data_IF_138906779172
#
_entry.id   IF_138906779172
#
_cell.length_a   1.000
_cell.length_b   1.000
_cell.length_c   1.000
_cell.angle_alpha   90.00
_cell.angle_beta   90.00
_cell.angle_gamma   90.00
#
_symmetry.space_group_name_H-M   'P 1'
#
loop_
_entity.id
_entity.type
_entity.pdbx_description
1 polymer ?
#
# COMPACT_ATOMS: atom_id res chain seq x y z
N UNK A 1 -1.23 10.03 -50.98
CA UNK A 1 -1.34 10.29 -49.82
C UNK A 1 -0.72 11.74 -50.15
N UNK A 2 -1.13 12.86 -49.02
CA UNK A 2 -0.27 14.45 -49.29
C UNK A 2 1.21 13.89 -48.56
N UNK A 3 2.04 14.81 -48.97
CA UNK A 3 3.24 14.42 -48.01
C UNK A 3 2.80 15.81 -46.49
N UNK A 4 2.00 15.91 -46.57
CA UNK A 4 1.51 16.75 -44.98
C UNK A 4 0.78 15.51 -44.41
N UNK A 5 -0.47 14.92 -44.66
CA UNK A 5 -1.04 13.32 -44.17
C UNK A 5 0.48 12.52 -43.50
N UNK A 6 1.41 12.25 -44.40
CA UNK A 6 2.90 11.63 -44.18
C UNK A 6 3.41 12.10 -42.72
N UNK A 7 3.74 13.19 -42.77
CA UNK A 7 4.51 13.87 -41.71
C UNK A 7 3.19 13.99 -40.64
N UNK A 8 1.95 13.68 -41.06
CA UNK A 8 1.30 14.14 -39.56
C UNK A 8 1.28 12.81 -38.75
N UNK A 9 1.17 11.76 -39.70
CA UNK A 9 1.16 10.18 -38.87
C UNK A 9 1.79 9.84 -39.00
N UNK A 10 3.51 10.32 -38.93
CA UNK A 10 4.89 10.20 -38.10
C UNK A 10 4.33 10.95 -36.61
N UNK A 11 4.16 11.81 -36.83
CA UNK A 11 4.05 12.75 -35.44
C UNK A 11 3.23 12.17 -34.58
N UNK A 12 1.59 11.51 -34.51
CA UNK A 12 1.21 10.68 -33.87
C UNK A 12 1.86 9.32 -33.50
N UNK A 13 2.69 9.01 -34.61
CA UNK A 13 3.44 7.17 -34.03
C UNK A 13 4.75 7.74 -32.98
N UNK A 14 5.54 8.78 -33.41
CA UNK A 14 6.29 9.24 -32.52
C UNK A 14 5.88 10.13 -31.17
N UNK A 15 4.00 10.52 -31.02
CA UNK A 15 3.40 11.21 -30.11
C UNK A 15 3.37 9.93 -28.81
N UNK A 16 2.78 8.52 -29.90
CA UNK A 16 1.87 7.50 -28.82
C UNK A 16 3.32 6.48 -29.13
N UNK A 17 4.62 6.93 -29.09
CA UNK A 17 5.84 5.95 -28.33
C UNK A 17 6.09 6.82 -27.18
N UNK A 18 6.06 8.41 -27.11
CA UNK A 18 6.58 8.76 -25.85
C UNK A 18 6.02 8.86 -24.91
N UNK A 19 4.40 8.35 -25.29
CA UNK A 19 3.63 8.26 -24.36
C UNK A 19 3.81 6.91 -23.87
N UNK A 20 3.49 6.20 -24.51
CA UNK A 20 4.00 5.11 -24.02
C UNK A 20 5.19 4.50 -22.73
N UNK A 21 6.26 5.15 -23.23
CA UNK A 21 7.57 5.51 -22.70
C UNK A 21 7.43 5.96 -21.35
N UNK A 22 6.62 7.22 -21.24
CA UNK A 22 6.19 7.77 -19.92
C UNK A 22 5.29 6.83 -19.23
N UNK A 23 4.26 6.11 -19.53
CA UNK A 23 3.85 5.28 -18.57
C UNK A 23 4.12 4.55 -17.84
N UNK A 24 5.48 3.45 -18.73
CA UNK A 24 6.50 2.36 -18.40
C UNK A 24 7.12 3.13 -17.41
N UNK A 25 7.98 4.17 -17.63
CA UNK A 25 8.68 4.86 -16.53
C UNK A 25 7.98 5.25 -15.45
N UNK A 26 6.81 5.95 -15.52
CA UNK A 26 5.75 5.79 -13.96
C UNK A 26 4.82 4.58 -13.81
N UNK A 27 5.28 3.70 -14.23
CA UNK A 27 4.59 1.95 -13.68
C UNK A 27 5.74 1.83 -13.04
N UNK A 28 7.04 1.99 -13.47
CA UNK A 28 8.23 1.44 -12.57
C UNK A 28 8.54 2.08 -10.97
N UNK A 29 8.26 3.42 -11.51
CA UNK A 29 8.44 4.42 -9.81
C UNK A 29 7.55 3.91 -9.03
N UNK A 30 6.40 3.96 -9.85
CA UNK A 30 4.94 3.49 -8.51
C UNK A 30 5.06 2.46 -8.07
N UNK A 31 6.12 0.92 -8.78
CA UNK A 31 6.34 -0.36 -8.61
C UNK A 31 7.35 0.13 -7.30
N UNK A 32 8.07 0.47 -7.53
CA UNK A 32 9.38 0.42 -6.91
C UNK A 32 8.99 1.47 -5.90
N UNK A 33 7.77 2.68 -5.90
CA UNK A 33 7.38 2.84 -4.67
C UNK A 33 6.65 2.22 -3.50
N UNK A 34 6.04 1.27 -4.48
CA UNK A 34 5.21 0.18 -3.15
C UNK A 34 5.82 -0.60 -2.47
N UNK A 35 6.90 -1.02 -3.31
CA UNK A 35 8.16 -1.99 -2.77
C UNK A 35 8.80 -1.37 -1.54
N UNK A 36 9.07 0.00 -1.98
CA UNK A 36 9.97 0.65 -0.37
C UNK A 36 8.88 0.83 0.54
N UNK A 37 7.36 1.51 0.19
CA UNK A 37 6.43 1.56 1.01
C UNK A 37 6.36 -0.04 2.03
N UNK A 38 6.08 -1.32 1.29
CA UNK A 38 5.59 -2.48 2.00
C UNK A 38 7.32 -2.71 2.77
N UNK A 39 8.27 -2.44 2.49
CA UNK A 39 9.64 -2.96 3.30
C UNK A 39 9.72 -1.99 4.66
N UNK A 40 9.24 -0.30 4.47
CA UNK A 40 9.31 0.25 5.17
C UNK A 40 8.52 -0.60 6.66
N UNK A 41 7.24 -0.53 5.93
CA UNK A 41 6.36 -1.57 6.97
C UNK A 41 6.74 -2.91 7.68
N UNK A 42 7.37 -3.26 7.40
CA UNK A 42 7.60 -4.90 7.59
C UNK A 42 9.27 -4.23 8.27
N UNK A 43 10.05 -3.41 8.11
CA UNK A 43 11.34 -3.01 9.04
C UNK A 43 10.53 -2.34 10.30
N UNK A 44 9.41 -1.62 10.23
CA UNK A 44 8.82 -0.91 11.30
C UNK A 44 8.48 -2.24 12.29
N UNK A 45 7.71 -3.02 11.81
CA UNK A 45 7.17 -4.40 12.60
C UNK A 45 7.95 -5.13 13.24
N UNK A 46 9.15 -5.79 12.58
CA UNK A 46 9.96 -6.31 12.71
C UNK A 46 11.23 -5.79 14.35
N UNK A 47 11.17 -4.19 13.80
CA UNK A 47 12.22 -3.41 15.36
C UNK A 47 11.24 -3.25 16.33
N UNK A 48 9.49 -3.01 16.21
CA UNK A 48 8.99 -3.10 17.57
C UNK A 48 8.76 -4.62 17.53
N UNK A 49 8.19 -5.92 16.89
CA UNK A 49 9.05 -6.84 17.28
C UNK A 49 9.62 -7.19 18.18
N UNK A 50 10.81 -6.72 17.67
CA UNK A 50 12.18 -7.12 18.52
C UNK A 50 11.99 -6.18 19.66
N UNK A 51 11.44 -5.23 20.18
CA UNK A 51 11.55 -4.61 21.63
C UNK A 51 10.70 -5.18 22.02
N UNK A 52 9.64 -5.87 21.45
CA UNK A 52 8.72 -6.59 22.49
C UNK A 52 9.26 -7.85 23.26
N UNK A 53 9.74 -8.81 22.12
CA UNK A 53 10.69 -10.12 22.67
C UNK A 53 12.16 -9.45 23.92
N UNK A 54 12.72 -7.82 23.27
CA UNK A 54 13.78 -7.77 24.48
C UNK A 54 12.93 -7.52 25.86
N UNK A 55 11.54 -7.12 26.02
CA UNK A 55 11.23 -6.78 27.36
C UNK A 55 11.35 -5.09 27.39
N UNK A 56 11.67 -4.64 26.29
CA UNK A 56 11.94 -3.41 26.73
C UNK A 56 10.24 -2.22 26.36
N UNK A 57 9.41 -3.27 25.83
CA UNK A 57 8.45 -3.04 25.84
C UNK A 57 7.51 -3.76 25.61
N UNK A 58 6.79 -3.23 27.05
CA UNK A 58 5.75 -4.23 27.24
C UNK A 58 4.47 -4.86 25.87
N UNK A 59 4.35 -6.45 25.94
CA UNK A 59 3.38 -7.23 25.08
C UNK A 59 2.12 -7.00 25.48
N UNK A 60 1.59 -6.23 26.06
CA UNK A 60 0.10 -5.97 26.69
C UNK A 60 0.03 -4.32 25.98
N UNK A 61 0.50 -3.55 26.00
CA UNK A 61 0.42 -2.54 25.16
C UNK A 61 0.77 -2.35 23.84
N UNK A 62 1.46 -3.19 23.17
CA UNK A 62 0.88 -4.00 21.95
C UNK A 62 -0.60 -4.44 21.44
N UNK A 63 -0.54 -5.77 22.43
CA UNK A 63 -1.87 -6.18 21.79
C UNK A 63 -3.29 -4.80 22.53
N UNK A 64 -3.12 -4.07 23.22
CA UNK A 64 -3.85 -2.90 23.41
C UNK A 64 -4.06 -2.18 21.91
N UNK A 65 -3.30 -1.82 22.03
CA UNK A 65 -2.74 -0.83 20.51
C UNK A 65 -3.33 -1.34 19.50
N UNK A 66 -3.24 -2.86 19.06
CA UNK A 66 -4.15 -3.71 18.32
C UNK A 66 -5.75 -3.18 18.16
N UNK A 67 -5.81 -3.95 19.17
CA UNK A 67 -7.47 -3.94 19.67
C UNK A 67 -7.70 -2.86 19.11
N UNK A 68 -7.00 -1.62 19.60
CA UNK A 68 -7.85 -0.30 18.88
C UNK A 68 -7.79 0.15 17.47
N UNK A 69 -6.53 -0.67 16.61
CA UNK A 69 -5.76 -0.24 15.31
C UNK A 69 -7.14 -1.21 14.29
N UNK A 70 -6.97 -2.05 14.60
CA UNK A 70 -7.26 -3.16 14.12
C UNK A 70 -8.58 -3.91 13.71
N UNK A 71 -9.46 -3.06 12.61
CA UNK A 71 -10.91 -3.22 12.09
C UNK A 71 -11.36 -4.59 11.74
N UNK A 72 -10.52 -5.73 10.68
CA UNK A 72 -11.27 -6.88 10.18
C UNK A 72 -10.73 -7.89 11.37
N UNK A 73 -11.98 -8.94 12.19
CA UNK A 73 -11.87 -9.81 12.52
C UNK A 73 -11.15 -11.40 12.42
N UNK A 74 -10.53 -10.92 10.89
CA UNK A 74 -9.35 -11.81 11.01
C UNK A 74 -8.25 -11.54 11.02
N UNK A 75 -8.15 -10.45 10.84
CA UNK A 75 -6.56 -9.36 11.61
C UNK A 75 -6.68 -9.21 13.50
N UNK A 76 -7.86 -9.38 13.75
CA UNK A 76 -7.62 -9.25 15.16
C UNK A 76 -7.51 -10.37 15.76
N UNK A 77 -7.97 -11.41 15.13
CA UNK A 77 -7.82 -12.93 15.64
C UNK A 77 -6.28 -13.31 15.82
N UNK A 78 -5.31 -12.76 14.44
CA UNK A 78 -3.89 -13.39 15.07
C UNK A 78 -3.49 -12.61 16.27
N UNK A 79 -3.78 -11.82 16.91
CA UNK A 79 -3.62 -11.43 18.19
C UNK A 79 -4.49 -11.97 19.52
N UNK A 80 -5.65 -12.84 19.19
CA UNK A 80 -6.58 -13.34 20.35
C UNK A 80 -7.24 -12.12 20.76
N UNK A 81 -7.51 -11.37 19.54
CA UNK A 81 -8.45 -10.33 20.15
C UNK A 81 -9.86 -11.27 19.91
N UNK A 82 -11.19 -10.36 20.27
CA UNK A 82 -12.40 -10.50 20.36
C UNK A 82 -12.61 -10.15 18.70
N UNK A 83 -13.78 -10.24 17.91
CA UNK A 83 -13.94 -9.63 16.73
C UNK A 83 -15.19 -8.55 17.24
N UNK A 84 -14.82 -7.45 16.16
CA UNK A 84 -15.63 -6.53 16.49
C UNK A 84 -17.41 -6.37 16.56
N UNK A 85 -18.08 -6.38 17.66
CA UNK A 85 -19.41 -6.45 17.90
C UNK A 85 -20.01 -5.08 16.74
N UNK A 86 -21.01 -5.38 15.92
CA UNK A 86 -21.41 -4.54 14.63
C UNK A 86 -21.95 -3.64 15.57
N UNK A 87 -21.52 -2.23 15.80
CA UNK A 87 -22.36 -0.81 16.36
C UNK A 87 -23.63 -0.61 15.66
N UNK A 88 -24.33 -0.71 16.62
CA UNK A 88 -25.56 -0.68 16.45
C UNK A 88 -26.06 0.78 15.41
N UNK A 89 -26.19 0.19 13.60
CA UNK A 89 -26.34 1.43 12.88
C UNK A 89 -27.49 2.55 13.45
N UNK A 90 -27.16 3.56 13.97
CA UNK A 90 -27.80 4.83 14.17
C UNK A 90 -28.85 5.26 12.88
N UNK A 91 -29.68 4.62 12.14
CA UNK A 91 -30.28 5.29 11.15
C UNK A 91 -30.98 6.75 12.08
N UNK A 92 -30.86 7.36 11.23
CA UNK A 92 -31.26 8.46 11.07
C UNK A 92 -31.90 9.59 9.47
#
# INVERSE_FOLDING_TARGET
MTKAAERLAKLEEQRARINAEIQRVRAREQQQERKNETRRKVLVGAWMMGKVQSGEWPEQKLIEAMDSYLERDHDRALFGLPPIQPKPQVQG
#
